data_IF_635969695385
#
_entry.id   IF_635969695385
#
_cell.length_a   1.000
_cell.length_b   1.000
_cell.length_c   1.000
_cell.angle_alpha   90.00
_cell.angle_beta   90.00
_cell.angle_gamma   90.00
#
_symmetry.space_group_name_H-M   'P 1'
#
loop_
_entity.id
_entity.type
_entity.pdbx_description
1 polymer ?
#
# COMPACT_ATOMS: atom_id res chain seq x y z
N UNK A 1 -2.83 5.46 23.62
CA UNK A 1 -3.43 5.17 23.01
C UNK A 1 -3.20 4.19 21.59
N UNK A 2 -3.79 2.87 21.34
CA UNK A 2 -3.63 2.31 20.48
C UNK A 2 -4.04 2.70 19.26
N UNK A 3 -3.29 2.45 18.28
CA UNK A 3 -3.87 3.08 16.95
C UNK A 3 -4.28 2.15 16.18
N UNK A 4 -5.41 1.46 15.78
CA UNK A 4 -6.11 0.62 15.73
C UNK A 4 -5.66 0.10 14.00
N UNK A 5 -5.79 1.61 13.08
CA UNK A 5 -5.11 1.38 11.38
C UNK A 5 -4.07 0.63 11.57
N UNK A 6 -3.03 1.04 12.46
CA UNK A 6 -1.40 0.67 12.52
C UNK A 6 -1.70 -1.25 12.80
N UNK A 7 -2.31 -1.49 14.14
CA UNK A 7 -2.13 -3.04 14.35
C UNK A 7 -2.76 -3.46 13.29
N UNK A 8 -3.99 -3.23 12.63
CA UNK A 8 -4.74 -4.14 11.33
C UNK A 8 -3.58 -4.07 10.40
N UNK A 9 -3.03 -3.00 9.89
CA UNK A 9 -1.88 -3.34 9.13
C UNK A 9 -1.05 -4.20 9.20
N UNK A 10 -0.29 -4.04 10.59
CA UNK A 10 1.07 -4.67 11.11
C UNK A 10 0.22 -6.47 11.25
N UNK A 11 -1.12 -7.05 11.80
CA UNK A 11 -1.34 -8.05 11.70
C UNK A 11 -1.69 -8.39 10.20
N UNK A 12 -1.96 -7.62 9.25
CA UNK A 12 -2.36 -8.30 7.58
C UNK A 12 -0.96 -8.61 6.94
N UNK A 13 0.24 -7.76 7.38
CA UNK A 13 1.84 -8.06 7.12
C UNK A 13 1.73 -9.51 7.47
N UNK A 14 1.70 -9.65 9.01
CA UNK A 14 2.27 -10.67 10.05
C UNK A 14 2.04 -12.08 9.13
N UNK A 15 0.34 -11.94 8.81
CA UNK A 15 -0.04 -13.02 8.15
C UNK A 15 0.30 -13.60 6.90
N UNK A 16 0.42 -12.32 6.37
CA UNK A 16 0.85 -12.68 4.67
C UNK A 16 2.57 -13.39 4.71
N UNK A 17 3.22 -13.15 5.89
CA UNK A 17 4.31 -13.42 6.09
C UNK A 17 4.56 -14.66 6.45
N UNK A 18 3.81 -15.42 7.56
CA UNK A 18 3.18 -16.18 8.10
C UNK A 18 2.37 -17.45 6.84
N UNK A 19 2.14 -17.12 5.73
CA UNK A 19 1.10 -17.61 4.53
C UNK A 19 -0.16 -17.85 5.20
N UNK A 20 -0.49 -17.16 6.21
CA UNK A 20 -1.65 -17.37 7.01
C UNK A 20 -2.86 -16.77 6.17
N UNK A 21 -4.24 -16.92 6.25
CA UNK A 21 -5.18 -16.53 5.65
C UNK A 21 -5.72 -15.20 6.16
N UNK A 22 -5.13 -14.00 5.44
CA UNK A 22 -5.94 -12.71 6.05
C UNK A 22 -7.02 -12.39 5.39
N UNK A 23 -7.89 -12.84 4.76
CA UNK A 23 -9.16 -12.82 4.59
C UNK A 23 -10.11 -11.70 4.91
N UNK A 24 -9.91 -12.29 6.45
CA UNK A 24 -11.07 -10.84 7.35
C UNK A 24 -10.50 -10.34 8.03
N UNK A 25 -9.08 -10.02 7.96
CA UNK A 25 -8.51 -8.73 8.11
C UNK A 25 -8.51 -7.62 6.98
N UNK A 26 -8.36 -8.35 6.08
CA UNK A 26 -8.64 -7.41 4.17
C UNK A 26 -9.97 -7.18 4.35
N UNK A 27 -11.25 -7.51 5.11
CA UNK A 27 -12.39 -7.45 5.16
C UNK A 27 -13.05 -6.01 5.93
N UNK A 28 -12.04 -6.57 7.53
CA UNK A 28 -12.34 -5.34 8.29
C UNK A 28 -11.76 -3.88 7.38
N UNK A 29 -10.49 -4.20 6.59
CA UNK A 29 -9.79 -2.81 5.83
C UNK A 29 -10.67 -2.40 5.25
N UNK A 30 -11.43 -3.05 4.47
CA UNK A 30 -12.19 -2.82 3.70
C UNK A 30 -13.44 -1.73 4.06
N UNK A 31 -14.08 -2.05 5.48
CA UNK A 31 -15.19 -1.79 6.21
C UNK A 31 -14.59 -0.40 6.67
N UNK A 32 -13.25 -0.10 7.35
CA UNK A 32 -12.89 1.03 7.87
C UNK A 32 -13.44 2.51 6.89
N UNK A 33 -14.41 3.00 7.73
CA UNK A 33 -14.57 4.45 7.35
C UNK A 33 -13.42 5.32 7.67
N UNK A 34 -13.46 6.14 6.11
CA UNK A 34 -12.46 6.76 5.41
C UNK A 34 -12.50 7.58 6.84
N UNK A 35 -13.13 8.72 7.41
CA UNK A 35 -13.43 9.88 8.29
C UNK A 35 -12.11 8.74 9.59
N UNK A 36 -12.32 7.68 9.65
CA UNK A 36 -11.64 7.00 10.98
C UNK A 36 -10.25 6.68 10.52
N UNK A 37 -10.14 6.49 9.61
CA UNK A 37 -8.59 6.24 9.13
C UNK A 37 -8.35 8.08 8.58
N UNK A 38 -8.40 8.49 8.36
CA UNK A 38 -8.27 10.11 8.83
C UNK A 38 -7.99 10.52 9.88
N UNK A 39 -8.55 10.46 10.76
CA UNK A 39 -8.66 10.81 12.38
C UNK A 39 -7.11 9.96 13.07
N UNK A 40 -6.97 8.87 12.57
CA UNK A 40 -6.06 7.70 13.46
C UNK A 40 -4.68 7.79 12.62
N UNK A 41 -4.72 8.46 11.39
CA UNK A 41 -3.82 8.26 10.64
C UNK A 41 -3.48 9.88 10.30
N UNK A 42 -3.31 10.44 11.89
CA UNK A 42 -2.79 12.27 11.47
C UNK A 42 -2.47 13.06 10.98
N UNK A 43 -0.87 11.91 11.12
CA UNK A 43 0.42 12.51 10.58
C UNK A 43 1.23 11.58 9.58
N UNK A 44 1.99 12.19 8.94
CA UNK A 44 2.73 11.45 7.89
C UNK A 44 3.93 10.30 8.80
N UNK A 45 4.03 9.92 9.62
CA UNK A 45 4.58 9.00 10.30
C UNK A 45 3.65 8.18 10.17
N UNK A 46 2.36 8.04 11.21
CA UNK A 46 1.70 7.31 10.79
C UNK A 46 1.03 6.50 9.41
N UNK A 47 0.86 7.45 8.53
CA UNK A 47 0.39 7.43 7.05
C UNK A 47 1.73 6.56 6.74
N UNK A 48 2.76 6.52 6.96
CA UNK A 48 4.06 6.09 6.27
C UNK A 48 3.90 4.57 6.73
N UNK A 49 3.89 4.67 8.26
CA UNK A 49 4.16 3.25 8.74
C UNK A 49 2.75 2.59 8.13
N UNK A 50 1.31 2.78 8.31
CA UNK A 50 0.27 2.13 7.91
C UNK A 50 0.64 1.68 6.29
N UNK A 51 0.95 2.56 5.26
CA UNK A 51 1.14 2.03 3.53
C UNK A 51 2.24 1.68 2.89
N UNK A 52 3.53 1.45 4.53
CA UNK A 52 4.28 0.65 4.13
C UNK A 52 3.95 -1.23 4.02
N UNK A 53 3.05 -0.87 5.50
CA UNK A 53 2.79 -2.36 6.19
C UNK A 53 1.44 -2.97 4.96
N UNK A 54 0.62 -2.41 4.60
CA UNK A 54 0.29 -2.40 3.59
C UNK A 54 0.32 -3.11 2.08
N UNK A 55 1.59 -2.26 1.26
CA UNK A 55 2.00 -2.33 0.40
C UNK A 55 2.65 -3.81 0.52
N UNK A 56 3.31 -4.14 1.68
CA UNK A 56 5.07 -5.13 1.59
C UNK A 56 3.89 -6.77 1.99
N UNK A 57 2.66 -6.36 2.70
CA UNK A 57 2.30 -7.21 2.98
C UNK A 57 1.31 -7.94 1.38
N UNK A 58 0.44 -7.00 0.73
CA UNK A 58 0.09 -7.37 -0.65
C UNK A 58 1.27 -7.62 -1.55
N UNK A 59 2.54 -7.14 -1.37
CA UNK A 59 3.26 -8.13 -2.44
C UNK A 59 3.56 -9.44 -2.30
N UNK A 60 3.73 -9.61 -1.16
CA UNK A 60 3.80 -11.06 -0.50
C UNK A 60 2.41 -11.68 -0.80
N UNK A 61 1.39 -11.51 -0.80
CA UNK A 61 -0.20 -11.87 -1.35
C UNK A 61 -0.07 -12.07 -2.66
N UNK A 62 0.00 -10.82 -3.42
CA UNK A 62 -0.06 -10.82 -4.76
C UNK A 62 0.98 -11.78 -5.57
N UNK A 63 2.47 -12.13 -5.21
CA UNK A 63 3.14 -13.01 -5.34
C UNK A 63 3.07 -14.32 -4.72
N UNK A 64 2.02 -14.70 -4.28
CA UNK A 64 1.80 -15.77 -3.77
C UNK A 64 0.76 -16.53 -5.18
N UNK A 65 0.03 -15.32 -5.41
CA UNK A 65 -1.03 -15.78 -5.97
C UNK A 65 -0.82 -16.38 -7.94
N UNK A 66 0.49 -16.76 -8.37
CA UNK A 66 1.18 -17.02 -9.73
C UNK A 66 1.30 -16.05 -10.55
N UNK A 67 0.57 -14.76 -10.26
CA UNK A 67 0.89 -13.46 -11.49
C UNK A 67 1.82 -12.47 -10.94
N UNK A 68 2.91 -13.43 -11.53
CA UNK A 68 4.53 -12.42 -11.18
C UNK A 68 5.23 -11.35 -12.22
N UNK A 69 3.73 -10.59 -13.09
CA UNK A 69 3.87 -9.96 -14.39
C UNK A 69 3.67 -8.75 -13.46
N UNK A 70 4.32 -7.87 -14.32
CA UNK A 70 4.70 -6.43 -13.71
C UNK A 70 3.29 -5.55 -14.46
N UNK A 71 2.34 -6.00 -14.79
CA UNK A 71 0.56 -5.88 -14.47
C UNK A 71 0.30 -6.06 -13.11
N UNK A 72 0.67 -6.97 -12.36
CA UNK A 72 0.31 -7.17 -11.34
C UNK A 72 0.16 -5.66 -10.18
N UNK A 73 1.28 -4.96 -10.45
CA UNK A 73 1.53 -3.49 -9.91
C UNK A 73 0.86 -2.61 -10.31
N UNK A 74 -0.16 -2.83 -11.37
CA UNK A 74 -0.75 -2.18 -11.80
C UNK A 74 -2.53 -2.52 -11.57
N UNK A 75 -2.71 -3.39 -11.18
CA UNK A 75 -3.55 -3.69 -10.98
C UNK A 75 -4.50 -3.70 -9.62
N UNK A 76 -5.80 -3.13 -9.48
CA UNK A 76 -6.42 -2.06 -8.12
C UNK A 76 -6.59 -3.68 -7.60
N UNK A 77 -6.47 -4.46 -6.96
CA UNK A 77 -6.39 -5.54 -5.79
C UNK A 77 -6.58 -5.22 -4.73
N UNK A 78 -5.81 -4.08 -3.84
CA UNK A 78 -5.96 -3.63 -2.72
C UNK A 78 -6.96 -2.66 -2.21
N UNK A 79 -8.06 -3.17 -1.34
CA UNK A 79 -9.33 -2.89 -0.94
C UNK A 79 -9.05 -1.76 0.35
N UNK A 80 -9.06 -0.64 0.59
CA UNK A 80 -9.18 0.25 1.74
C UNK A 80 -10.39 1.26 1.59
N UNK A 81 -10.90 1.02 3.17
CA UNK A 81 -12.42 1.86 3.17
C UNK A 81 -12.80 2.05 1.90
N UNK A 82 -13.46 1.25 1.41
CA UNK A 82 -14.39 1.20 0.27
C UNK A 82 -13.56 1.56 -1.38
N UNK A 83 -12.13 1.98 -1.48
CA UNK A 83 -11.64 2.51 -2.43
C UNK A 83 -10.88 1.47 -2.66
N UNK A 84 -10.96 1.17 -3.93
CA UNK A 84 -9.71 0.42 -4.82
C UNK A 84 -8.54 0.80 -5.17
N UNK A 85 -7.05 0.06 -4.46
CA UNK A 85 -6.02 0.71 -5.00
C UNK A 85 -4.79 -0.64 -5.56
N UNK A 86 -4.11 0.21 -6.07
CA UNK A 86 -2.77 -0.62 -7.05
C UNK A 86 -1.23 -0.48 -6.06
N UNK A 87 -0.85 -1.52 -5.97
CA UNK A 87 0.41 -1.42 -5.28
C UNK A 87 1.69 0.11 -6.24
N UNK A 88 1.34 -0.10 -7.00
CA UNK A 88 1.78 1.66 -7.84
C UNK A 88 1.20 2.39 -7.08
N UNK A 89 -0.44 2.77 -6.96
CA UNK A 89 -0.96 3.74 -6.45
C UNK A 89 -0.52 3.79 -4.91
N UNK A 90 0.11 2.91 -4.16
CA UNK A 90 0.11 3.29 -2.91
C UNK A 90 1.86 3.74 -3.18
N UNK A 91 2.71 3.22 -3.42
CA UNK A 91 4.30 3.39 -3.85
C UNK A 91 4.52 5.00 -4.03
N UNK A 92 3.97 5.08 -5.87
CA UNK A 92 3.90 6.44 -5.95
C UNK A 92 3.11 7.51 -5.83
N UNK A 93 1.49 7.44 -5.24
CA UNK A 93 0.69 8.44 -5.19
C UNK A 93 0.45 8.42 -4.01
N UNK A 94 0.64 7.82 -2.67
CA UNK A 94 0.60 8.04 -1.34
C UNK A 94 2.04 7.98 -0.77
N UNK A 95 2.49 7.29 -0.67
CA UNK A 95 4.29 7.37 0.04
C UNK A 95 5.29 8.36 -1.20
N UNK A 96 4.82 8.33 -2.17
CA UNK A 96 5.26 9.31 -3.16
C UNK A 96 6.63 9.26 -3.38
N UNK A 97 7.42 7.76 -2.96
CA UNK A 97 8.58 7.01 -3.69
C UNK A 97 8.59 7.91 -5.35
N UNK A 98 10.00 7.95 -5.63
CA UNK A 98 10.36 8.07 -6.94
C UNK A 98 9.35 9.57 -7.74
N UNK A 99 8.45 9.98 -7.04
CA UNK A 99 8.33 11.61 -7.65
C UNK A 99 8.92 12.38 -8.53
N UNK A 100 10.20 11.86 -8.73
CA UNK A 100 11.04 13.16 -9.28
C UNK A 100 10.86 12.10 -10.72
N UNK A 101 10.51 11.22 -11.14
CA UNK A 101 10.04 10.78 -12.27
C UNK A 101 8.84 11.37 -13.40
N UNK A 102 9.32 11.89 -14.66
CA UNK A 102 8.23 13.15 -15.27
C UNK A 102 7.05 12.51 -15.82
N UNK A 103 7.11 10.82 -15.77
CA UNK A 103 6.32 9.90 -16.32
C UNK A 103 4.99 9.76 -15.05
N UNK A 104 5.52 10.52 -14.26
CA UNK A 104 4.79 9.70 -12.85
C UNK A 104 3.93 11.08 -12.59
N UNK A 105 4.33 12.50 -12.97
CA UNK A 105 3.62 14.03 -12.53
C UNK A 105 2.59 13.74 -13.03
N UNK A 106 2.55 13.11 -14.45
CA UNK A 106 1.21 12.94 -15.50
C UNK A 106 0.14 12.33 -14.77
N UNK A 107 0.47 11.14 -14.34
CA UNK A 107 -0.38 9.94 -13.72
C UNK A 107 -0.90 10.78 -12.11
N UNK A 108 -0.46 11.98 -11.72
CA UNK A 108 -0.79 12.22 -10.21
C UNK A 108 -1.85 13.23 -10.42
N UNK A 109 -1.92 13.70 -11.81
CA UNK A 109 -3.05 14.59 -12.23
C UNK A 109 -4.77 14.14 -12.77
N UNK A 110 -4.07 12.84 -13.07
CA UNK A 110 -5.65 11.82 -13.18
C UNK A 110 -6.08 11.13 -12.48
N UNK A 111 -5.38 11.10 -11.31
CA UNK A 111 -6.03 10.19 -10.62
C UNK A 111 -6.41 10.68 -8.87
N UNK A 112 -6.62 12.16 -9.00
CA UNK A 112 -6.56 12.95 -7.45
C UNK A 112 -8.01 12.74 -7.39
N UNK A 113 -8.56 12.03 -6.96
CA UNK A 113 -9.92 11.79 -6.18
C UNK A 113 -9.24 12.55 -4.55
N UNK A 114 -10.07 13.10 -4.15
CA UNK A 114 -9.68 14.16 -3.08
C UNK A 114 -9.79 13.11 -2.05
N UNK A 115 -10.06 12.32 -1.61
CA UNK A 115 -9.45 11.22 -0.74
C UNK A 115 -8.23 10.58 -0.72
N UNK A 116 -7.55 10.21 -1.82
CA UNK A 116 -6.28 10.05 -1.40
C UNK A 116 -5.03 10.81 -1.50
N UNK A 117 -5.44 12.03 -1.64
CA UNK A 117 -4.69 13.38 -1.26
C UNK A 117 -4.84 13.42 0.01
N UNK A 118 -5.80 13.34 0.57
CA UNK A 118 -5.79 13.21 2.43
C UNK A 118 -4.86 12.38 2.97
N UNK A 119 -4.81 10.80 2.65
CA UNK A 119 -4.24 9.61 3.39
C UNK A 119 -2.51 9.33 2.50
N UNK A 120 -2.21 10.42 1.58
CA UNK A 120 -1.48 10.84 0.87
C UNK A 120 -0.22 11.26 2.03
N UNK A 121 1.07 10.81 2.17
CA UNK A 121 1.88 11.72 2.79
C UNK A 121 2.50 13.14 2.27
N UNK A 122 3.03 14.00 2.95
CA UNK A 122 2.91 15.41 2.37
C UNK A 122 4.16 14.98 1.69
N UNK A 123 5.18 14.60 2.88
CA UNK A 123 6.43 15.27 2.61
C UNK A 123 7.26 13.40 2.53
N UNK A 124 8.14 13.72 1.05
CA UNK A 124 8.98 12.33 0.27
C UNK A 124 9.64 11.88 1.55
N UNK A 125 9.47 11.05 2.20
CA UNK A 125 10.60 10.13 3.35
C UNK A 125 11.52 8.98 2.03
N UNK A 126 12.80 9.34 1.51
CA UNK A 126 13.69 9.00 0.92
C UNK A 126 13.87 7.67 1.83
N UNK A 127 14.30 7.05 2.85
CA UNK A 127 14.02 5.83 3.71
C UNK A 127 13.21 5.00 3.74
N UNK A 128 11.89 5.45 2.76
CA UNK A 128 10.81 4.23 2.57
C UNK A 128 11.18 3.57 1.54
N UNK A 129 12.06 3.97 0.96
CA UNK A 129 12.37 3.26 -0.47
C UNK A 129 13.13 2.03 0.04
N UNK A 130 14.05 1.22 0.77
CA UNK A 130 14.27 0.29 1.78
C UNK A 130 13.38 -0.29 3.11
N UNK A 131 12.28 0.61 2.90
CA UNK A 131 11.50 -0.15 3.67
C UNK A 131 10.57 -1.20 2.52
N UNK A 132 10.13 -0.77 1.68
CA UNK A 132 9.52 -1.57 0.56
C UNK A 132 9.88 -3.12 -0.01
N UNK A 133 9.25 -3.77 0.13
CA UNK A 133 10.11 -5.05 -0.41
C UNK A 133 8.96 -5.72 -1.72
N UNK A 134 10.23 -5.38 -2.49
CA UNK A 134 9.64 -5.24 -3.88
C UNK A 134 10.23 -6.88 -4.13
N UNK A 135 11.35 -7.79 -3.44
CA UNK A 135 11.38 -8.72 -3.64
C UNK A 135 10.75 -10.20 -3.98
N UNK A 136 9.39 -10.10 -3.45
CA UNK A 136 8.75 -11.11 -3.68
C UNK A 136 8.22 -11.37 -4.72
N UNK A 137 7.68 -9.98 -5.42
CA UNK A 137 7.39 -10.15 -7.11
C UNK A 137 8.94 -10.09 -8.30
N UNK A 138 10.24 -9.36 -7.24
CA UNK A 138 11.17 -9.76 -8.49
C UNK A 138 12.25 -10.85 -8.98
N UNK A 139 11.68 -11.93 -7.85
CA UNK A 139 12.49 -13.18 -7.49
C UNK A 139 11.76 -13.59 -9.13
N UNK A 140 10.52 -12.96 -9.50
CA UNK A 140 9.72 -14.26 -10.73
C UNK A 140 10.36 -13.85 -11.97
N UNK A 141 10.44 -12.54 -12.04
CA UNK A 141 11.15 -12.01 -13.10
C UNK A 141 12.65 -11.90 -13.86
N UNK A 142 13.59 -12.36 -12.84
CA UNK A 142 14.60 -13.47 -13.39
C UNK A 142 15.01 -14.66 -13.70
N UNK A 143 14.02 -15.58 -13.65
CA UNK A 143 13.43 -16.57 -14.05
C UNK A 143 13.05 -16.94 -16.21
N UNK A 144 13.14 -15.74 -16.46
CA UNK A 144 12.95 -15.61 -17.99
C UNK A 144 14.32 -15.39 -19.05
#
# INVERSE_FOLDING_TARGET
>A
MVNFPIQLSESILLYAQLGQDSSSLRRELYFIKEHKLELYLNTDQLKCIFWVNIYNAYSIIIASEASRSEEAYKTKRIKVAHNSFSLNDIEYKILRINSRNPVYKFIDNLFCCSYIRKLAVKEVDYRLQSMLDRTPLSNGLSDN
#
